data_IF_173040892493
#
_entry.id   IF_173040892493
#
_cell.length_a   1.000
_cell.length_b   1.000
_cell.length_c   1.000
_cell.angle_alpha   90.00
_cell.angle_beta   90.00
_cell.angle_gamma   90.00
#
_symmetry.space_group_name_H-M   'P 1'
#
loop_
_entity.id
_entity.type
_entity.pdbx_description
1 polymer ?
#
# COMPACT_ATOMS: atom_id res chain seq x y z
N UNK A 1 -7.29 1.17 -10.06
CA UNK A 1 -6.81 2.52 -9.07
C UNK A 1 -8.10 2.42 -8.03
N UNK A 2 -7.34 1.66 -6.71
CA UNK A 2 -8.10 1.42 -5.56
C UNK A 2 -8.02 2.40 -4.46
N UNK A 3 -8.52 3.03 -3.93
CA UNK A 3 -8.32 4.46 -2.55
C UNK A 3 -7.29 3.38 -1.65
N UNK A 4 -6.24 3.99 -1.26
CA UNK A 4 -5.40 3.92 -0.18
C UNK A 4 -6.38 4.16 1.13
N UNK A 5 -6.79 3.30 2.15
CA UNK A 5 -7.74 3.65 3.21
C UNK A 5 -6.85 4.44 4.15
N UNK A 6 -6.31 5.63 3.86
CA UNK A 6 -6.06 6.75 4.70
C UNK A 6 -7.70 6.44 5.96
N UNK A 7 -7.07 6.79 7.01
CA UNK A 7 -7.68 7.03 7.78
C UNK A 7 -9.61 6.05 8.56
N UNK A 8 -9.43 5.07 9.32
CA UNK A 8 -10.41 4.77 9.47
C UNK A 8 -11.24 5.54 10.77
N UNK A 9 -12.14 6.34 10.17
CA UNK A 9 -12.95 6.74 11.11
C UNK A 9 -13.69 6.66 12.37
N UNK A 10 -13.34 7.30 13.10
CA UNK A 10 -13.57 6.36 14.44
C UNK A 10 -14.91 7.27 14.73
N UNK A 11 -15.86 6.61 14.43
CA UNK A 11 -17.49 7.34 14.81
C UNK A 11 -17.44 7.01 16.54
N UNK A 12 -17.66 8.50 17.09
CA UNK A 12 -18.06 8.42 18.26
C UNK A 12 -19.67 7.48 18.88
N UNK A 13 -19.05 7.10 20.11
CA UNK A 13 -20.56 6.22 20.38
C UNK A 13 -20.71 7.58 21.16
N UNK A 14 -21.86 8.07 21.22
CA UNK A 14 -22.54 9.05 22.61
C UNK A 14 -23.12 7.66 23.09
N UNK A 15 -22.46 7.87 24.54
CA UNK A 15 -23.71 7.68 25.21
C UNK A 15 -24.09 8.29 26.35
N UNK A 16 -25.19 9.37 26.88
CA UNK A 16 -25.83 9.33 27.83
C UNK A 16 -25.96 10.04 28.61
N UNK A 17 -26.69 11.14 28.98
CA UNK A 17 -27.05 11.54 30.26
C UNK A 17 -27.20 12.92 30.76
N UNK A 18 -28.62 13.74 30.27
CA UNK A 18 -29.07 14.51 32.03
C UNK A 18 -28.10 15.67 31.68
N UNK A 19 -29.44 17.04 31.65
CA UNK A 19 -30.02 18.11 32.11
C UNK A 19 -29.54 19.37 31.56
N UNK A 20 -30.18 20.07 31.07
CA UNK A 20 -29.85 21.73 31.41
C UNK A 20 -31.06 22.35 29.99
N UNK A 21 -31.85 23.28 29.96
CA UNK A 21 -32.53 23.87 29.31
C UNK A 21 -31.28 25.55 28.75
N UNK A 22 -31.70 25.45 27.46
CA UNK A 22 -32.08 27.36 27.05
C UNK A 22 -32.01 26.54 25.79
N UNK A 23 -32.99 27.03 24.97
CA UNK A 23 -33.66 27.94 24.43
C UNK A 23 -33.09 28.28 22.99
N UNK A 24 -33.91 28.01 21.34
CA UNK A 24 -33.70 28.78 20.45
C UNK A 24 -32.47 29.30 19.59
N UNK A 25 -32.66 28.18 18.19
CA UNK A 25 -33.07 28.90 17.08
C UNK A 25 -31.97 29.21 16.06
N UNK A 26 -31.63 28.49 14.96
CA UNK A 26 -31.88 28.86 13.24
C UNK A 26 -31.80 27.39 12.85
N UNK A 27 -32.86 27.58 11.51
CA UNK A 27 -32.37 26.45 10.56
C UNK A 27 -32.71 27.54 9.39
N UNK A 28 -31.60 27.35 8.71
CA UNK A 28 -31.51 26.80 6.96
C UNK A 28 -30.58 26.31 6.50
N UNK A 29 -31.10 25.32 5.63
CA UNK A 29 -31.84 24.92 4.18
C UNK A 29 -30.58 25.85 3.27
N UNK A 30 -30.63 24.39 2.06
CA UNK A 30 -29.67 24.72 1.37
C UNK A 30 -29.03 23.15 0.76
N UNK A 31 -30.04 22.64 -0.34
CA UNK A 31 -29.75 21.73 -1.16
C UNK A 31 -28.70 22.33 -2.35
N UNK A 32 -28.01 20.85 -2.97
CA UNK A 32 -27.21 20.98 -4.11
C UNK A 32 -28.07 21.72 -5.04
N UNK A 33 -27.07 21.96 -6.40
CA UNK A 33 -27.13 20.87 -7.43
C UNK A 33 -26.00 20.53 -8.40
N UNK A 34 -26.44 19.61 -8.78
CA UNK A 34 -25.37 19.07 -9.79
C UNK A 34 -25.42 19.67 -11.26
N UNK A 35 -24.01 19.74 -12.50
CA UNK A 35 -24.12 20.85 -13.72
C UNK A 35 -23.51 19.80 -14.21
N UNK A 36 -23.41 19.42 -15.40
CA UNK A 36 -22.58 18.51 -16.29
C UNK A 36 -21.93 19.62 -17.38
N UNK A 37 -21.28 19.27 -17.98
CA UNK A 37 -20.64 19.79 -19.03
C UNK A 37 -21.33 20.12 -20.22
N UNK A 38 -21.03 21.13 -21.44
CA UNK A 38 -20.46 20.78 -22.66
C UNK A 38 -19.64 21.74 -23.76
N UNK A 39 -18.72 21.30 -24.02
CA UNK A 39 -18.33 21.47 -25.70
C UNK A 39 -18.03 22.97 -26.39
N UNK A 40 -16.95 23.10 -27.16
CA UNK A 40 -16.40 24.10 -27.69
C UNK A 40 -14.41 23.86 -27.86
N UNK A 41 -13.92 23.96 -28.64
CA UNK A 41 -14.13 24.57 -30.08
C UNK A 41 -12.57 24.57 -30.41
N UNK A 42 -11.83 23.56 -31.35
CA UNK A 42 -11.49 24.26 -32.83
C UNK A 42 -10.36 24.12 -33.09
N UNK A 43 -10.17 23.25 -34.52
CA UNK A 43 -8.72 24.14 -35.37
C UNK A 43 -7.39 23.99 -35.17
N UNK A 44 -6.17 23.57 -36.17
CA UNK A 44 -5.92 23.41 -37.81
C UNK A 44 -4.88 22.81 -37.28
N UNK A 45 -4.52 22.01 -38.50
CA UNK A 45 -2.60 21.81 -38.83
C UNK A 45 -3.18 20.80 -39.50
N UNK A 46 -2.44 20.56 -41.22
CA UNK A 46 -1.79 19.35 -41.91
C UNK A 46 -0.51 19.98 -42.06
N UNK A 47 -0.08 18.27 -42.55
CA UNK A 47 1.47 19.15 -43.03
C UNK A 47 1.80 17.25 -43.70
N UNK A 48 1.76 17.61 -44.88
CA UNK A 48 2.05 15.83 -45.26
C UNK A 48 3.67 16.39 -45.51
N UNK A 49 4.67 15.29 -45.91
CA UNK A 49 5.92 15.13 -46.07
C UNK A 49 6.22 14.01 -47.09
N UNK A 50 6.75 13.69 -47.74
CA UNK A 50 7.04 12.25 -48.12
C UNK A 50 8.49 12.78 -48.83
N UNK A 51 9.41 11.62 -48.73
CA UNK A 51 10.72 11.61 -49.27
C UNK A 51 11.89 10.84 -48.24
N UNK A 52 12.72 10.06 -48.38
CA UNK A 52 13.18 9.25 -49.94
C UNK A 52 14.22 7.97 -49.52
N UNK A 53 13.91 6.90 -50.48
CA UNK A 53 14.61 6.01 -50.06
C UNK A 53 16.02 5.88 -50.05
N UNK A 54 16.97 5.29 -49.52
CA UNK A 54 18.31 4.67 -49.32
C UNK A 54 18.48 3.54 -49.16
N UNK A 55 19.23 3.03 -50.01
CA UNK A 55 19.66 1.24 -49.99
C UNK A 55 21.02 1.10 -49.89
N UNK A 56 21.56 -0.08 -48.82
CA UNK A 56 22.49 -0.38 -49.39
C UNK A 56 23.50 -0.61 -47.88
N UNK A 57 24.17 -1.61 -47.13
CA UNK A 57 25.07 -2.22 -46.65
C UNK A 57 24.80 -3.21 -45.02
N UNK A 58 25.29 -4.77 -45.99
CA UNK A 58 25.70 -5.63 -45.18
C UNK A 58 26.75 -4.92 -44.02
N UNK A 59 27.08 -5.88 -42.99
CA UNK A 59 28.17 -6.80 -42.69
C UNK A 59 28.24 -6.28 -40.80
N UNK A 60 27.73 -6.74 -40.10
CA UNK A 60 28.20 -6.63 -38.45
C UNK A 60 27.24 -7.62 -37.81
N UNK A 61 28.00 -8.80 -37.86
CA UNK A 61 27.27 -9.87 -36.20
C UNK A 61 28.25 -9.14 -35.65
N UNK A 62 27.55 -8.24 -34.55
CA UNK A 62 27.93 -7.77 -33.14
C UNK A 62 27.14 -8.87 -32.23
N UNK A 63 28.22 -9.29 -31.43
CA UNK A 63 27.78 -10.62 -30.87
C UNK A 63 26.73 -9.53 -29.54
N UNK A 64 25.26 -10.02 -29.55
CA UNK A 64 24.34 -10.10 -28.72
C UNK A 64 24.90 -10.08 -27.55
N UNK A 65 25.37 -8.93 -26.35
CA UNK A 65 25.53 -9.06 -25.42
C UNK A 65 24.64 -10.19 -24.24
N UNK A 66 25.08 -11.36 -24.02
CA UNK A 66 24.42 -11.79 -23.35
C UNK A 66 23.82 -11.32 -21.99
N UNK A 67 22.58 -11.29 -22.39
CA UNK A 67 21.10 -10.84 -21.66
C UNK A 67 22.10 -11.39 -19.98
N UNK A 68 22.33 -11.63 -19.11
CA UNK A 68 22.27 -12.55 -17.95
C UNK A 68 20.74 -12.82 -18.04
N UNK A 69 20.90 -14.48 -18.15
CA UNK A 69 20.29 -15.31 -17.63
C UNK A 69 20.05 -14.89 -16.37
N UNK A 70 18.84 -14.03 -16.17
CA UNK A 70 18.72 -13.91 -14.55
C UNK A 70 17.63 -14.64 -14.41
N UNK A 71 18.23 -15.94 -13.89
CA UNK A 71 16.99 -17.21 -13.25
C UNK A 71 16.62 -16.30 -11.97
N UNK A 72 15.66 -15.52 -12.33
CA UNK A 72 14.59 -15.04 -11.09
C UNK A 72 14.85 -16.47 -10.37
N UNK A 73 15.70 -16.80 -9.74
CA UNK A 73 15.35 -18.37 -8.98
C UNK A 73 14.19 -18.49 -7.80
N UNK A 74 13.60 -19.19 -8.13
CA UNK A 74 12.67 -19.66 -6.73
C UNK A 74 13.30 -19.82 -5.73
N UNK A 75 13.68 -18.95 -4.64
CA UNK A 75 13.85 -18.78 -3.81
C UNK A 75 12.83 -19.07 -2.59
N UNK A 76 13.31 -19.88 -1.39
CA UNK A 76 12.19 -20.61 -0.48
C UNK A 76 11.69 -19.00 0.31
N UNK A 77 10.45 -19.29 1.04
CA UNK A 77 9.96 -18.03 1.09
C UNK A 77 10.55 -17.34 2.62
N UNK A 78 11.12 -18.67 3.52
CA UNK A 78 12.27 -18.17 4.31
C UNK A 78 13.51 -18.02 3.84
N UNK A 79 14.20 -17.95 2.84
CA UNK A 79 15.57 -17.36 2.61
C UNK A 79 14.59 -15.82 2.18
N UNK A 80 13.99 -15.73 1.45
CA UNK A 80 13.40 -14.57 1.03
C UNK A 80 12.89 -13.49 2.15
N UNK A 81 12.48 -13.85 3.56
CA UNK A 81 12.04 -13.49 4.52
C UNK A 81 13.41 -13.22 5.34
N UNK A 82 14.49 -14.14 5.45
CA UNK A 82 15.71 -14.03 5.79
C UNK A 82 16.07 -12.56 5.31
N UNK A 83 15.91 -12.36 3.99
CA UNK A 83 16.81 -11.46 3.36
C UNK A 83 15.83 -10.34 2.78
N UNK A 84 14.90 -10.10 3.47
CA UNK A 84 13.54 -8.76 3.31
C UNK A 84 14.22 -7.26 2.70
N UNK A 85 14.96 -7.10 3.73
CA UNK A 85 15.54 -5.57 3.75
C UNK A 85 16.28 -5.08 1.97
N UNK A 86 17.01 -6.77 0.99
CA UNK A 86 17.39 -6.19 0.02
C UNK A 86 16.13 -6.05 -0.75
N UNK A 87 15.03 -6.47 -0.90
CA UNK A 87 13.91 -6.09 -1.39
C UNK A 87 13.31 -5.02 -0.92
N UNK A 88 13.35 -4.34 -0.06
CA UNK A 88 12.48 -3.10 -0.11
C UNK A 88 12.57 -2.28 -0.24
N UNK A 89 12.10 -1.26 -0.95
CA UNK A 89 12.36 0.16 -1.60
C UNK A 89 11.64 1.44 -0.50
N UNK A 90 12.05 2.39 -0.42
CA UNK A 90 11.51 3.75 -0.06
C UNK A 90 11.63 4.37 -1.35
N UNK A 91 10.18 5.35 -0.96
CA UNK A 91 10.10 6.82 -2.41
C UNK A 91 9.01 6.50 -2.30
N UNK A 92 8.82 7.81 -3.22
CA UNK A 92 7.34 8.24 -3.63
C UNK A 92 5.89 7.42 -4.23
N UNK A 93 4.96 7.12 -4.12
CA UNK A 93 4.20 6.23 -4.69
C UNK A 93 4.66 5.75 -6.35
N UNK A 94 4.50 7.06 -6.90
CA UNK A 94 5.23 7.44 -8.72
C UNK A 94 6.45 6.49 -8.90
N UNK A 95 7.15 6.73 -7.87
CA UNK A 95 8.73 5.95 -7.97
C UNK A 95 8.61 4.24 -8.21
N UNK A 96 7.79 4.20 -6.79
CA UNK A 96 7.57 2.60 -6.85
C UNK A 96 6.40 1.82 -7.53
N UNK A 97 5.88 2.75 -8.87
CA UNK A 97 4.59 2.17 -9.66
C UNK A 97 4.62 0.81 -9.61
N UNK A 98 5.94 0.14 -9.95
CA UNK A 98 6.16 -1.47 -10.35
C UNK A 98 6.44 -1.98 -8.89
N UNK A 99 6.75 -1.87 -8.13
CA UNK A 99 6.56 -2.76 -6.88
C UNK A 99 5.68 -3.95 -7.00
N UNK A 100 5.61 -4.93 -6.54
CA UNK A 100 4.36 -6.24 -6.44
C UNK A 100 3.64 -5.81 -5.38
N UNK A 101 3.79 -5.34 -4.01
CA UNK A 101 3.00 -4.60 -3.31
C UNK A 101 3.69 -3.71 -2.71
N UNK A 102 2.64 -2.30 -2.23
CA UNK A 102 3.28 -1.46 -1.74
C UNK A 102 2.41 -1.26 -0.22
N UNK A 103 2.82 -0.16 0.51
CA UNK A 103 2.68 0.23 2.09
C UNK A 103 2.56 1.40 1.81
N UNK A 104 1.52 2.56 1.57
CA UNK A 104 1.56 3.61 1.78
C UNK A 104 1.78 4.52 3.25
N UNK A 105 2.39 5.33 3.57
CA UNK A 105 2.52 6.16 5.01
C UNK A 105 2.04 7.44 5.09
N UNK A 106 1.79 7.94 6.25
CA UNK A 106 1.14 9.16 6.69
C UNK A 106 1.94 10.37 6.01
N UNK A 107 2.74 10.44 5.61
CA UNK A 107 3.92 11.71 5.11
C UNK A 107 3.81 11.67 3.94
N UNK A 108 2.88 10.37 3.10
CA UNK A 108 3.31 10.79 1.87
C UNK A 108 4.40 9.87 0.89
N UNK A 109 4.90 9.13 1.90
CA UNK A 109 6.20 8.32 1.34
C UNK A 109 5.55 6.75 1.25
N UNK A 110 6.29 6.18 0.36
CA UNK A 110 5.46 4.36 0.31
C UNK A 110 6.80 3.76 0.30
N UNK A 111 6.65 2.02 0.76
CA UNK A 111 7.43 1.25 1.03
C UNK A 111 7.03 0.37 -0.33
N UNK A 112 7.93 -0.63 -0.90
CA UNK A 112 7.70 -1.30 -2.23
C UNK A 112 8.93 -2.58 -2.11
N UNK A 113 7.73 -4.06 -1.88
CA UNK A 113 8.72 -4.84 -2.06
C UNK A 113 8.73 -5.44 -4.08
N UNK A 114 10.34 -5.52 -3.83
CA UNK A 114 10.73 -5.75 -5.24
C UNK A 114 11.10 -7.45 -5.45
N UNK A 115 10.76 -8.55 -4.07
CA UNK A 115 11.72 -9.59 -4.10
C UNK A 115 10.62 -10.15 -5.28
N UNK A 116 11.48 -11.69 -5.60
CA UNK A 116 10.66 -12.50 -7.07
C UNK A 116 9.20 -13.08 -6.06
N UNK A 117 8.31 -13.61 -7.03
CA UNK A 117 7.39 -13.71 -6.94
C UNK A 117 7.85 -15.43 -6.85
N UNK A 118 6.68 -16.20 -5.75
CA UNK A 118 7.19 -17.40 -5.44
C UNK A 118 5.64 -18.05 -5.74
N UNK A 119 5.47 -19.32 -6.57
CA UNK A 119 4.50 -19.70 -7.22
C UNK A 119 3.78 -20.52 -5.97
N UNK A 120 2.21 -20.01 -5.87
CA UNK A 120 1.38 -20.29 -5.23
C UNK A 120 1.51 -19.86 -3.95
N UNK A 121 2.05 -18.71 -3.68
CA UNK A 121 2.44 -17.49 -2.02
C UNK A 121 1.91 -16.65 -3.22
N UNK A 122 1.21 -15.76 -2.14
CA UNK A 122 1.20 -14.30 -2.51
C UNK A 122 2.02 -13.42 -1.11
N UNK A 123 2.30 -11.92 -1.30
CA UNK A 123 3.06 -11.34 -0.64
C UNK A 123 2.44 -10.17 -0.36
N UNK A 124 2.12 -9.72 0.83
CA UNK A 124 2.08 -8.32 1.17
C UNK A 124 3.10 -7.59 2.41
N UNK A 125 3.08 -6.39 2.32
CA UNK A 125 3.37 -5.12 3.27
C UNK A 125 3.07 -4.57 4.13
N UNK A 126 3.35 -4.11 4.85
CA UNK A 126 3.06 -2.55 5.54
C UNK A 126 4.23 -2.30 6.30
N UNK A 127 4.21 -0.74 6.39
CA UNK A 127 4.93 -0.12 7.28
C UNK A 127 4.60 0.77 7.70
N UNK A 128 4.91 1.34 9.00
CA UNK A 128 4.60 2.67 9.39
C UNK A 128 5.88 3.17 10.24
N UNK A 129 5.60 4.68 10.42
CA UNK A 129 6.99 5.68 10.67
C UNK A 129 7.27 5.10 12.36
N UNK A 130 8.34 4.67 12.97
CA UNK A 130 8.11 4.05 14.06
C UNK A 130 8.57 5.16 15.53
N UNK A 131 8.39 6.15 14.95
CA UNK A 131 8.51 7.23 16.20
C UNK A 131 7.02 7.65 16.05
N UNK A 132 5.81 7.49 15.13
CA UNK A 132 4.43 7.64 15.29
C UNK A 132 3.98 7.35 16.85
N UNK A 133 2.94 8.70 17.09
CA UNK A 133 2.15 8.27 18.10
C UNK A 133 1.37 7.56 17.86
N UNK A 134 1.30 6.56 18.51
CA UNK A 134 -0.24 5.51 18.59
C UNK A 134 -1.25 6.17 19.39
N UNK A 135 -2.25 6.40 18.58
CA UNK A 135 -3.74 6.78 18.75
C UNK A 135 -3.70 6.91 20.18
N UNK A 136 -4.42 7.57 20.78
CA UNK A 136 -4.71 7.07 22.39
C UNK A 136 -5.82 6.29 22.12
N UNK A 137 -6.67 5.71 22.03
CA UNK A 137 -7.73 5.65 21.59
C UNK A 137 -7.16 3.78 21.23
N UNK A 138 -6.55 3.60 20.45
CA UNK A 138 -5.72 2.15 20.22
C UNK A 138 -4.98 1.76 20.92
N UNK A 139 -3.99 2.58 21.23
CA UNK A 139 -2.96 2.87 22.89
C UNK A 139 -3.88 1.75 23.66
N UNK A 140 -5.17 2.14 24.09
CA UNK A 140 -5.91 2.04 25.22
C UNK A 140 -6.63 0.77 25.26
N UNK A 141 -6.78 0.00 24.01
CA UNK A 141 -7.16 -0.67 22.89
C UNK A 141 -6.54 -1.89 23.33
N UNK A 142 -4.83 -1.53 22.73
CA UNK A 142 -3.99 -2.68 22.43
C UNK A 142 -3.10 -2.52 23.25
N UNK A 143 -2.50 -1.81 23.73
CA UNK A 143 -1.02 -1.49 24.49
C UNK A 143 -0.60 -0.54 23.74
N UNK A 144 0.45 -0.08 24.38
CA UNK A 144 1.40 0.90 23.47
C UNK A 144 2.59 -0.04 23.43
N UNK A 145 2.84 -1.12 23.87
CA UNK A 145 4.41 -2.04 23.67
C UNK A 145 4.17 -2.81 22.58
N UNK A 146 5.14 -2.05 21.91
CA UNK A 146 5.53 -2.54 20.63
C UNK A 146 4.13 -2.21 19.48
N UNK A 147 3.64 -1.67 19.48
CA UNK A 147 2.43 -1.17 18.77
C UNK A 147 2.40 -1.61 17.32
N UNK A 148 3.43 -0.66 16.72
CA UNK A 148 3.77 -0.72 15.36
C UNK A 148 3.89 -1.99 14.74
N UNK A 149 4.66 -2.62 15.46
CA UNK A 149 5.46 -4.08 14.79
C UNK A 149 4.08 -5.25 15.45
N UNK A 150 3.47 -4.80 15.87
CA UNK A 150 2.30 -5.80 16.13
C UNK A 150 1.07 -4.70 14.63
N UNK A 151 0.58 -3.98 14.94
CA UNK A 151 0.30 -3.04 13.60
C UNK A 151 0.21 -3.73 12.25
N UNK A 152 1.56 -3.58 12.25
CA UNK A 152 2.07 -3.74 10.49
C UNK A 152 1.93 -5.08 10.19
N UNK A 153 2.38 -6.05 11.37
CA UNK A 153 1.83 -7.65 10.86
C UNK A 153 0.29 -7.65 10.88
N UNK A 154 -0.49 -7.77 12.02
CA UNK A 154 -2.37 -7.73 11.39
C UNK A 154 -2.72 -6.95 10.50
N UNK A 155 -1.93 -5.96 10.01
CA UNK A 155 -2.64 -5.38 8.53
C UNK A 155 -2.12 -6.31 7.72
N UNK A 156 -0.58 -6.96 7.27
CA UNK A 156 -0.05 -7.59 6.85
C UNK A 156 -0.83 -9.03 6.31
N UNK A 157 -1.17 -9.31 7.10
CA UNK A 157 -2.14 -10.69 7.80
C UNK A 157 -3.64 -10.17 7.28
N UNK A 158 -4.16 -9.05 7.44
CA UNK A 158 -5.39 -8.56 6.82
C UNK A 158 -5.36 -8.85 5.04
N UNK A 159 -4.67 -7.95 4.87
CA UNK A 159 -4.34 -7.91 3.04
C UNK A 159 -4.21 -9.43 2.67
N UNK A 160 -3.49 -10.48 3.16
CA UNK A 160 -3.58 -11.79 2.53
C UNK A 160 -4.88 -12.55 2.65
N UNK A 161 -5.48 -12.17 3.85
CA UNK A 161 -7.08 -13.32 4.11
C UNK A 161 -7.79 -12.58 3.17
N UNK A 162 -7.51 -11.01 2.94
CA UNK A 162 -8.61 -10.40 1.82
C UNK A 162 -10.03 -9.72 3.05
N UNK A 163 -9.44 -9.25 4.42
CA UNK A 163 -10.34 -9.16 5.66
C UNK A 163 -10.16 -7.39 5.91
N UNK A 164 -10.86 -6.81 5.91
CA UNK A 164 -10.87 -4.98 6.54
C UNK A 164 -10.07 -5.09 7.66
N UNK A 165 -9.14 -4.44 8.09
CA UNK A 165 -8.65 -4.41 9.46
C UNK A 165 -9.28 -4.19 10.61
N UNK A 166 -10.82 -3.26 10.43
CA UNK A 166 -10.89 -3.41 11.69
C UNK A 166 -12.71 -4.68 12.24
N UNK A 167 -12.33 -5.28 10.86
CA UNK A 167 -13.11 -6.59 11.19
C UNK A 167 -12.25 -7.99 12.25
N UNK A 168 -10.77 -7.97 11.38
CA UNK A 168 -9.85 -8.50 12.53
C UNK A 168 -9.69 -8.43 13.35
N UNK A 169 -9.33 -7.08 13.72
CA UNK A 169 -9.03 -6.42 15.04
C UNK A 169 -10.16 -6.65 15.98
N UNK A 170 -11.02 -6.80 15.67
CA UNK A 170 -13.03 -7.41 16.85
C UNK A 170 -12.53 -8.54 17.30
N UNK A 171 -12.49 -9.52 16.03
CA UNK A 171 -12.21 -10.61 16.30
C UNK A 171 -10.89 -11.34 17.03
N UNK A 172 -9.77 -10.74 16.62
CA UNK A 172 -8.48 -11.35 16.86
C UNK A 172 -7.25 -9.70 17.57
N UNK A 173 -8.06 -8.88 17.93
CA UNK A 173 -6.91 -7.70 18.31
C UNK A 173 -5.62 -7.24 17.41
N UNK A 174 -4.74 -7.47 17.97
CA UNK A 174 -3.49 -7.42 17.02
C UNK A 174 -2.66 -8.86 17.20
N UNK A 175 -3.14 -9.88 17.64
CA UNK A 175 -2.72 -11.03 17.54
C UNK A 175 -2.70 -12.31 16.52
N UNK A 176 -2.17 -12.81 15.90
CA UNK A 176 -2.05 -13.84 14.85
C UNK A 176 -2.54 -14.92 15.87
N UNK A 177 -3.64 -15.10 14.58
CA UNK A 177 -4.35 -16.43 14.89
C UNK A 177 -3.72 -18.03 14.41
N UNK A 178 -3.47 -18.34 15.81
CA UNK A 178 -2.93 -20.34 15.47
C UNK A 178 -2.47 -21.38 14.92
N UNK A 179 -3.56 -20.59 13.70
CA UNK A 179 -3.97 -21.88 12.39
C UNK A 179 -3.71 -20.74 11.11
N UNK A 180 -3.09 -19.62 11.36
CA UNK A 180 -2.73 -19.44 9.86
C UNK A 180 -1.54 -19.91 9.21
N UNK A 181 -1.51 -20.10 8.23
CA UNK A 181 -0.63 -20.50 6.99
C UNK A 181 0.53 -19.39 6.75
N UNK A 182 0.47 -18.46 7.05
CA UNK A 182 1.16 -16.74 6.91
C UNK A 182 2.42 -17.28 7.65
N UNK A 183 3.63 -16.76 6.83
CA UNK A 183 5.31 -16.76 7.51
C UNK A 183 5.16 -14.97 7.17
N UNK A 184 5.78 -14.64 8.59
CA UNK A 184 6.16 -13.37 8.23
C UNK A 184 7.17 -12.93 8.53
N UNK A 185 8.18 -11.46 8.87
CA UNK A 185 9.08 -10.95 9.43
C UNK A 185 9.05 -9.60 9.63
N UNK A 186 9.10 -9.29 10.90
CA UNK A 186 9.06 -7.54 11.21
C UNK A 186 10.38 -7.35 11.39
N UNK A 187 10.79 -5.90 10.90
CA UNK A 187 12.05 -5.84 10.98
C UNK A 187 12.30 -3.93 10.77
N UNK A 188 12.90 -3.42 11.31
CA UNK A 188 13.28 -1.71 10.44
C UNK A 188 14.46 -1.48 9.98
N UNK A 189 13.57 -0.82 8.97
CA UNK A 189 14.63 0.29 7.97
C UNK A 189 14.71 1.28 8.25
N UNK A 190 15.65 2.50 8.35
CA UNK A 190 16.00 3.68 8.67
C UNK A 190 14.48 3.48 9.92
N UNK A 191 13.68 4.96 9.55
CA UNK A 191 12.38 4.78 10.92
C UNK A 191 11.39 4.72 10.67
N UNK A 192 10.97 3.65 9.90
CA UNK A 192 10.00 2.21 9.47
C UNK A 192 10.07 1.28 10.30
N UNK A 193 8.85 0.91 10.82
CA UNK A 193 8.50 -0.54 11.45
C UNK A 193 8.09 -1.07 9.67
N UNK A 194 8.70 -2.41 9.66
CA UNK A 194 7.97 -2.85 8.35
C UNK A 194 7.93 -4.57 8.67
N UNK A 195 6.79 -4.95 8.12
CA UNK A 195 5.92 -6.25 7.92
C UNK A 195 6.02 -6.91 6.46
N UNK A 196 7.27 -7.65 6.14
CA UNK A 196 6.91 -8.29 5.22
C UNK A 196 6.20 -10.13 5.46
N UNK A 197 4.84 -10.26 4.90
CA UNK A 197 4.45 -11.68 5.14
C UNK A 197 4.34 -12.57 3.70
N UNK A 198 3.90 -13.63 3.90
CA UNK A 198 3.34 -13.89 2.94
C UNK A 198 2.71 -15.21 3.18
N UNK A 199 1.47 -15.55 2.42
CA UNK A 199 1.03 -16.93 2.74
C UNK A 199 0.59 -17.69 1.29
N UNK A 200 0.26 -19.02 1.15
CA UNK A 200 -0.73 -19.91 0.04
C UNK A 200 -1.22 -19.49 -0.19
#
# INVERSE_FOLDING_TARGET
>A
MGPALCAVDLGAGDEGGTGGVVGSGARVGGSVPVGLRPAGGGLTGSGSGLGGSGVGGEAGRAADPARPAGGAGLRPVPALLSAAERYLRVGTPTELRYAVTRSHLDDGRCVGWYGPTTPSWRVAIDAERAAAAVPPALAARFGPADFWARWTRAESLCKLAEVPVAAWWRRHGLAVPPHTRAVWRTLRLADLVITVAFAP
#
